data_IF_141132780650
#
_entry.id   IF_141132780650
#
_cell.length_a   1.000
_cell.length_b   1.000
_cell.length_c   1.000
_cell.angle_alpha   90.00
_cell.angle_beta   90.00
_cell.angle_gamma   90.00
#
_symmetry.space_group_name_H-M   'P 1'
#
loop_
_entity.id
_entity.type
_entity.pdbx_description
1 polymer ?
#
# COMPACT_ATOMS: atom_id res chain seq x y z
N UNK A 1 0.99 41.20 -38.05
CA UNK A 1 2.47 41.53 -37.46
C UNK A 1 1.59 40.05 -36.96
N UNK A 2 3.05 39.07 -36.54
CA UNK A 2 2.50 38.13 -35.59
C UNK A 2 3.02 38.66 -33.82
N UNK A 3 1.92 37.77 -32.92
CA UNK A 3 2.17 37.86 -31.87
C UNK A 3 2.45 36.37 -30.80
N UNK A 4 3.30 36.61 -30.01
CA UNK A 4 3.01 35.53 -28.88
C UNK A 4 2.49 35.67 -27.81
N UNK A 5 1.57 34.99 -27.47
CA UNK A 5 0.39 35.40 -26.26
C UNK A 5 0.68 34.03 -25.38
N UNK A 6 1.42 34.40 -24.36
CA UNK A 6 1.05 33.46 -22.57
C UNK A 6 -0.16 33.58 -22.41
N UNK A 7 -0.66 32.20 -22.03
CA UNK A 7 -2.28 32.27 -21.01
C UNK A 7 -2.13 31.04 -20.48
N UNK A 8 -3.07 31.20 -19.38
CA UNK A 8 -3.47 30.18 -18.77
C UNK A 8 -4.53 28.92 -19.43
N UNK A 9 -3.96 27.79 -19.44
CA UNK A 9 -4.95 27.13 -19.97
C UNK A 9 -5.95 26.64 -19.12
N UNK A 10 -7.26 25.90 -18.74
CA UNK A 10 -8.05 25.45 -18.03
C UNK A 10 -7.78 24.33 -16.89
N UNK A 11 -6.68 23.94 -17.18
CA UNK A 11 -5.79 22.56 -16.81
C UNK A 11 -5.00 23.81 -15.80
N UNK A 12 -4.47 24.96 -15.70
CA UNK A 12 -4.22 25.46 -14.38
C UNK A 12 -2.67 25.92 -15.47
N UNK A 13 -2.68 25.41 -16.67
CA UNK A 13 -1.11 25.18 -16.86
C UNK A 13 -0.56 26.35 -18.06
N UNK A 14 1.02 26.90 -18.24
CA UNK A 14 1.04 27.95 -18.78
C UNK A 14 1.48 27.61 -20.05
N UNK A 15 0.50 28.36 -21.40
CA UNK A 15 0.64 27.97 -22.46
C UNK A 15 1.09 28.90 -23.02
N UNK A 16 1.60 28.52 -24.74
CA UNK A 16 2.05 29.67 -25.58
C UNK A 16 0.93 29.87 -26.68
N UNK A 17 0.85 30.80 -27.71
CA UNK A 17 0.52 30.90 -28.80
C UNK A 17 0.46 31.72 -29.53
N UNK A 18 0.91 31.88 -30.73
CA UNK A 18 1.17 32.93 -31.46
C UNK A 18 -0.24 33.06 -32.21
N UNK A 19 -0.01 34.07 -32.52
CA UNK A 19 -1.89 34.80 -33.08
C UNK A 19 -1.27 36.24 -34.34
N UNK A 20 -1.90 35.80 -35.62
CA UNK A 20 -2.08 37.34 -36.14
C UNK A 20 -2.93 38.11 -36.32
N UNK A 21 -2.37 39.50 -36.06
CA UNK A 21 -3.17 40.75 -35.92
C UNK A 21 -2.57 42.08 -36.71
N UNK A 22 -2.77 43.00 -36.60
CA UNK A 22 -2.46 44.07 -37.16
C UNK A 22 -1.65 45.08 -35.92
N UNK A 23 -2.56 44.51 -34.66
CA UNK A 23 -1.86 45.57 -33.46
C UNK A 23 -1.94 44.94 -32.56
N UNK A 24 -1.26 45.21 -31.23
CA UNK A 24 -1.63 44.70 -29.92
C UNK A 24 -3.06 44.58 -29.43
N UNK A 25 -3.54 45.25 -29.67
CA UNK A 25 -5.20 45.96 -29.13
C UNK A 25 -5.82 44.75 -30.28
N UNK A 26 -5.54 44.56 -30.87
CA UNK A 26 -6.41 43.40 -31.92
C UNK A 26 -5.95 42.21 -31.86
N UNK A 27 -5.14 41.64 -31.45
CA UNK A 27 -4.27 40.44 -30.73
C UNK A 27 -5.02 40.34 -29.49
N UNK A 28 -5.36 41.08 -28.69
CA UNK A 28 -6.04 40.83 -27.43
C UNK A 28 -7.14 40.38 -26.98
N UNK A 29 -7.93 41.63 -28.61
CA UNK A 29 -9.13 41.33 -28.92
C UNK A 29 -9.44 39.81 -29.46
N UNK A 30 -8.81 39.24 -30.39
CA UNK A 30 -8.77 37.81 -30.58
C UNK A 30 -8.61 36.79 -30.02
N UNK A 31 -7.87 37.24 -28.35
CA UNK A 31 -7.74 35.68 -27.87
C UNK A 31 -9.23 35.80 -27.07
N UNK A 32 -9.55 37.61 -26.60
CA UNK A 32 -11.21 37.52 -25.67
C UNK A 32 -11.91 36.41 -26.67
N UNK A 33 -12.19 37.31 -28.06
CA UNK A 33 -12.88 35.99 -28.95
C UNK A 33 -13.03 34.87 -29.04
N UNK A 34 -11.50 34.20 -28.44
CA UNK A 34 -11.12 32.84 -28.00
C UNK A 34 -10.96 32.22 -26.84
N UNK A 35 -11.94 32.85 -26.10
CA UNK A 35 -12.22 32.18 -24.71
C UNK A 35 -10.60 32.53 -23.74
N UNK A 36 -9.83 32.84 -24.58
CA UNK A 36 -8.45 32.86 -23.72
C UNK A 36 -7.75 34.16 -23.20
N UNK A 37 -7.88 34.43 -21.57
CA UNK A 37 -7.24 35.27 -20.81
C UNK A 37 -5.88 35.43 -21.56
N UNK A 38 -4.94 36.71 -22.05
CA UNK A 38 -4.17 36.18 -22.38
C UNK A 38 -3.22 37.10 -21.14
N UNK A 39 -1.86 37.11 -20.59
CA UNK A 39 -1.17 37.16 -19.43
C UNK A 39 -0.29 38.19 -19.81
N UNK A 40 0.90 37.92 -20.77
CA UNK A 40 1.70 38.21 -21.52
C UNK A 40 1.44 38.35 -22.77
N UNK A 41 1.66 39.47 -24.04
CA UNK A 41 1.75 39.75 -25.58
C UNK A 41 3.16 39.86 -25.60
N UNK A 42 3.62 39.61 -26.84
CA UNK A 42 5.07 39.87 -27.02
C UNK A 42 5.04 39.85 -28.68
N UNK A 43 5.55 40.82 -29.57
CA UNK A 43 5.55 41.38 -30.94
C UNK A 43 6.80 39.88 -31.41
N UNK A 44 6.59 39.25 -32.21
CA UNK A 44 7.39 38.62 -33.11
C UNK A 44 7.37 36.68 -32.32
N UNK A 45 6.97 35.91 -33.45
CA UNK A 45 7.05 34.66 -33.04
C UNK A 45 6.95 33.73 -34.58
N UNK A 46 7.00 32.31 -34.35
CA UNK A 46 7.50 31.81 -35.62
C UNK A 46 6.35 31.10 -35.40
N UNK A 47 5.21 31.18 -36.35
CA UNK A 47 3.72 30.31 -36.53
C UNK A 47 3.98 28.50 -36.65
N UNK A 48 4.25 28.09 -35.62
CA UNK A 48 3.99 26.98 -35.59
C UNK A 48 2.11 26.69 -35.80
N UNK A 49 2.15 25.72 -37.18
CA UNK A 49 1.05 25.76 -37.21
C UNK A 49 0.20 24.74 -36.64
N UNK A 50 -0.69 24.91 -35.97
CA UNK A 50 -1.44 23.97 -34.98
C UNK A 50 -2.40 22.82 -35.90
N UNK A 51 -2.47 23.12 -36.49
CA UNK A 51 -2.67 22.01 -37.89
C UNK A 51 -1.69 21.29 -37.90
N UNK A 52 -0.83 21.04 -38.32
CA UNK A 52 0.46 20.08 -38.53
C UNK A 52 1.11 19.72 -37.24
N UNK A 53 1.28 20.25 -35.77
CA UNK A 53 1.25 19.18 -34.97
C UNK A 53 0.41 18.03 -34.44
N UNK A 54 -1.35 18.15 -34.49
CA UNK A 54 -1.66 17.24 -34.02
C UNK A 54 -1.58 15.88 -35.37
N UNK A 55 -1.11 16.21 -36.78
CA UNK A 55 -0.81 15.50 -37.45
C UNK A 55 0.03 14.61 -37.63
N UNK A 56 0.91 15.13 -36.69
CA UNK A 56 2.66 14.43 -36.67
C UNK A 56 2.55 13.63 -34.88
N UNK A 57 1.50 14.18 -33.98
CA UNK A 57 1.88 13.78 -33.41
C UNK A 57 0.68 12.01 -33.30
N UNK A 58 -0.32 12.27 -33.78
CA UNK A 58 -1.35 11.14 -34.45
C UNK A 58 -0.29 9.94 -35.57
N UNK A 59 0.77 10.39 -35.60
CA UNK A 59 1.80 9.65 -36.80
C UNK A 59 3.25 9.18 -35.61
N UNK A 60 3.01 9.79 -34.93
CA UNK A 60 4.50 9.39 -33.91
C UNK A 60 3.87 8.27 -32.59
N UNK A 61 2.70 8.19 -32.36
CA UNK A 61 1.92 7.51 -31.33
C UNK A 61 1.58 6.48 -31.95
N UNK A 62 1.31 5.93 -33.17
CA UNK A 62 1.02 5.07 -34.17
C UNK A 62 2.43 4.53 -34.42
N UNK A 63 3.45 4.84 -34.34
CA UNK A 63 5.00 3.85 -34.54
C UNK A 63 5.54 3.91 -33.57
N UNK A 64 5.22 4.16 -32.13
CA UNK A 64 5.67 4.67 -31.14
C UNK A 64 5.21 2.65 -30.31
N UNK A 65 4.29 3.11 -30.08
CA UNK A 65 3.24 1.96 -29.98
C UNK A 65 3.64 0.18 -30.38
N UNK A 66 3.84 0.28 -31.52
CA UNK A 66 4.44 -0.70 -32.17
C UNK A 66 5.63 -1.22 -31.73
N UNK A 67 6.58 -0.30 -31.70
CA UNK A 67 8.20 -0.56 -31.50
C UNK A 67 7.97 -0.93 -29.73
N UNK A 68 7.55 -0.28 -28.93
CA UNK A 68 7.20 -0.44 -27.54
C UNK A 68 6.84 -1.95 -27.48
N UNK A 69 5.53 -2.43 -28.25
CA UNK A 69 5.14 -3.70 -28.21
C UNK A 69 5.99 -4.68 -28.23
N UNK A 70 6.88 -4.71 -29.73
CA UNK A 70 8.00 -5.61 -30.12
C UNK A 70 8.86 -5.40 -29.32
N UNK A 71 9.06 -4.64 -28.90
CA UNK A 71 10.78 -4.22 -27.51
C UNK A 71 10.51 -5.28 -26.09
N UNK A 72 8.57 -5.12 -26.39
CA UNK A 72 8.32 -5.82 -24.68
C UNK A 72 8.50 -7.04 -25.19
N UNK A 73 7.95 -7.72 -26.35
CA UNK A 73 8.11 -9.08 -26.48
C UNK A 73 9.41 -9.59 -26.66
N UNK A 74 10.29 -8.60 -27.81
CA UNK A 74 12.10 -9.12 -27.48
C UNK A 74 12.57 -9.45 -26.15
N UNK A 75 12.25 -8.39 -25.28
CA UNK A 75 12.74 -8.31 -23.94
C UNK A 75 11.88 -9.32 -22.92
N UNK A 76 10.81 -9.89 -23.52
CA UNK A 76 10.27 -11.18 -22.63
C UNK A 76 10.78 -12.13 -22.80
N UNK A 77 11.17 -12.72 -24.18
CA UNK A 77 11.98 -13.52 -24.66
C UNK A 77 13.47 -13.63 -23.82
N UNK A 78 14.04 -12.81 -23.47
CA UNK A 78 15.70 -12.68 -23.56
C UNK A 78 15.21 -12.99 -21.81
N UNK A 79 14.23 -12.80 -21.13
CA UNK A 79 14.29 -12.77 -19.93
C UNK A 79 13.82 -14.81 -19.55
N UNK A 80 12.83 -15.15 -20.52
CA UNK A 80 12.01 -16.50 -20.17
C UNK A 80 13.92 -17.44 -20.75
N UNK A 81 14.45 -16.73 -21.52
CA UNK A 81 15.68 -17.99 -21.96
C UNK A 81 16.84 -17.76 -20.70
N UNK A 82 17.06 -16.90 -20.07
CA UNK A 82 17.94 -16.65 -18.83
C UNK A 82 17.78 -17.18 -17.28
N UNK A 83 15.71 -17.09 -17.55
CA UNK A 83 15.22 -17.78 -15.94
C UNK A 83 14.90 -19.07 -16.33
N UNK A 84 14.91 -19.60 -17.57
CA UNK A 84 14.41 -21.14 -18.14
C UNK A 84 15.73 -21.85 -17.92
N UNK A 85 17.11 -21.56 -17.64
CA UNK A 85 18.38 -22.59 -17.91
C UNK A 85 19.03 -22.78 -16.39
N UNK A 86 18.52 -22.55 -15.09
CA UNK A 86 19.39 -22.63 -14.11
C UNK A 86 18.63 -23.79 -12.95
N UNK A 87 17.74 -24.58 -13.92
CA UNK A 87 17.29 -25.83 -12.61
C UNK A 87 17.60 -27.21 -13.41
N UNK A 88 19.21 -27.43 -13.22
CA UNK A 88 19.67 -29.05 -13.21
C UNK A 88 21.34 -28.79 -12.61
N UNK A 89 21.24 -28.04 -11.25
CA UNK A 89 22.49 -28.57 -10.41
C UNK A 89 21.90 -29.72 -9.48
N UNK A 90 22.68 -31.24 -9.92
CA UNK A 90 22.98 -32.08 -9.09
C UNK A 90 23.05 -31.65 -7.62
N UNK A 91 22.42 -32.78 -6.52
CA UNK A 91 22.35 -33.02 -5.12
C UNK A 91 23.73 -34.01 -5.06
N UNK A 92 24.84 -32.94 -5.21
CA UNK A 92 25.88 -34.12 -3.65
C UNK A 92 25.94 -33.69 -3.00
N UNK A 93 25.46 -34.78 -1.51
CA UNK A 93 25.57 -34.19 -0.19
C UNK A 93 26.58 -34.44 0.12
N UNK A 94 26.89 -33.97 1.16
CA UNK A 94 27.48 -33.52 2.31
C UNK A 94 27.57 -33.18 3.51
N UNK A 95 27.51 -34.33 4.62
CA UNK A 95 27.14 -34.30 5.77
C UNK A 95 26.78 -33.33 6.96
N UNK A 96 26.30 -32.24 7.36
CA UNK A 96 26.62 -31.44 8.32
C UNK A 96 27.57 -32.06 9.87
N UNK A 97 28.59 -31.33 9.89
CA UNK A 97 29.21 -31.27 10.87
C UNK A 97 28.63 -30.66 12.22
N UNK A 98 28.95 -31.40 12.99
CA UNK A 98 28.01 -31.35 14.66
C UNK A 98 28.84 -30.11 14.98
N UNK A 99 28.55 -28.93 15.60
CA UNK A 99 29.12 -27.93 16.30
C UNK A 99 28.84 -27.93 17.90
N UNK A 100 29.36 -27.95 18.65
CA UNK A 100 29.12 -28.45 20.22
C UNK A 100 28.53 -27.05 21.12
N UNK A 101 27.75 -27.66 21.71
CA UNK A 101 27.23 -26.08 22.67
C UNK A 101 28.47 -25.41 23.88
N UNK A 102 28.53 -24.73 23.71
CA UNK A 102 29.49 -24.04 24.65
C UNK A 102 28.44 -23.75 26.37
N UNK A 103 29.10 -24.73 26.76
CA UNK A 103 28.82 -24.56 28.55
C UNK A 103 29.95 -23.37 29.31
N UNK A 104 28.98 -22.87 29.57
CA UNK A 104 29.51 -21.53 29.97
C UNK A 104 29.47 -21.46 31.47
N UNK A 105 30.12 -22.13 32.83
CA UNK A 105 29.65 -22.33 33.88
C UNK A 105 30.62 -21.25 35.04
N UNK A 106 29.14 -20.44 35.65
CA UNK A 106 29.46 -19.09 36.25
C UNK A 106 29.78 -20.30 37.97
N UNK A 107 30.67 -19.88 38.13
CA UNK A 107 31.18 -19.94 39.47
C UNK A 107 30.28 -19.44 40.46
N UNK A 108 29.79 -19.92 41.66
CA UNK A 108 29.33 -20.22 42.88
C UNK A 108 30.37 -19.23 43.69
N UNK A 109 30.12 -18.13 44.44
CA UNK A 109 30.75 -17.52 45.59
C UNK A 109 30.16 -17.19 46.23
N UNK A 110 28.88 -17.41 47.55
CA UNK A 110 28.77 -16.88 48.64
C UNK A 110 30.27 -17.44 49.48
N UNK A 111 30.57 -16.15 50.46
CA UNK A 111 29.63 -15.91 51.57
C UNK A 111 29.87 -14.32 52.22
N UNK A 112 29.59 -13.48 52.40
CA UNK A 112 29.36 -12.73 53.71
C UNK A 112 28.01 -12.73 54.40
N UNK A 113 27.84 -13.26 56.07
CA UNK A 113 27.02 -12.97 57.04
C UNK A 113 26.82 -11.92 57.70
N UNK A 114 26.01 -10.87 57.15
CA UNK A 114 25.77 -9.49 57.96
C UNK A 114 24.46 -9.66 58.76
N UNK A 115 24.52 -8.65 60.05
CA UNK A 115 23.81 -8.96 61.05
C UNK A 115 22.15 -8.39 60.89
N UNK A 116 21.56 -8.97 61.55
CA UNK A 116 20.39 -8.35 61.40
C UNK A 116 20.25 -7.11 62.52
N UNK A 117 19.65 -6.40 61.85
CA UNK A 117 19.34 -4.68 63.20
C UNK A 117 17.88 -5.08 62.80
N UNK A 118 17.13 -5.19 64.39
CA UNK A 118 15.38 -5.12 63.52
C UNK A 118 15.23 -3.54 63.31
N UNK A 119 14.15 -3.33 62.43
CA UNK A 119 13.48 -2.04 62.17
C UNK A 119 12.14 -2.67 63.22
N UNK A 120 11.69 -0.99 63.45
CA UNK A 120 10.24 -0.93 64.15
C UNK A 120 9.20 -1.28 63.35
N UNK A 121 8.18 -1.34 63.92
CA UNK A 121 6.89 -1.82 64.04
C UNK A 121 5.93 -1.03 62.51
N UNK A 122 6.22 -1.89 61.44
CA UNK A 122 5.12 -0.73 60.21
C UNK A 122 4.09 -0.36 60.55
N UNK A 123 3.39 0.61 60.35
CA UNK A 123 1.70 0.48 60.26
C UNK A 123 0.65 -0.10 59.30
N UNK A 124 -0.45 -0.74 59.98
CA UNK A 124 -0.85 -1.85 59.33
C UNK A 124 -1.30 -1.23 57.59
N UNK A 125 -1.25 -1.78 56.76
CA UNK A 125 -1.25 -2.06 55.44
C UNK A 125 -3.03 -1.62 55.54
N UNK A 126 -3.61 -0.51 55.01
CA UNK A 126 -5.26 -0.40 54.99
C UNK A 126 -5.41 -1.31 53.33
N UNK A 127 -5.94 -2.30 54.00
CA UNK A 127 -6.27 -3.08 52.75
C UNK A 127 -7.26 -2.25 51.66
N UNK A 128 -6.83 -2.43 50.31
CA UNK A 128 -7.48 -1.37 49.31
C UNK A 128 -8.68 -2.08 49.06
N UNK A 129 -9.88 -0.95 49.03
CA UNK A 129 -11.25 -1.74 48.63
C UNK A 129 -11.05 -2.56 47.21
N UNK A 130 -11.75 -4.06 47.47
CA UNK A 130 -11.74 -4.74 46.64
C UNK A 130 -13.12 -3.96 45.71
N UNK A 131 -12.18 -3.87 44.57
CA UNK A 131 -12.93 -3.13 43.22
C UNK A 131 -14.38 -3.82 42.81
N UNK A 132 -15.84 -3.56 43.76
CA UNK A 132 -16.69 -4.49 42.76
C UNK A 132 -17.20 -3.96 41.35
N UNK A 133 -17.09 -4.41 40.37
CA UNK A 133 -17.24 -3.82 39.07
C UNK A 133 -18.68 -3.95 38.61
N UNK A 134 -18.88 -2.56 38.63
CA UNK A 134 -20.46 -2.29 37.82
C UNK A 134 -20.60 -2.05 36.41
N UNK A 135 -21.49 -2.53 35.90
CA UNK A 135 -21.86 -2.01 34.43
C UNK A 135 -21.63 -1.26 34.29
N UNK A 136 -20.47 -1.03 32.76
CA UNK A 136 -20.47 0.61 32.53
C UNK A 136 -19.24 0.98 33.00
N UNK A 137 -18.37 0.25 34.08
CA UNK A 137 -17.38 0.87 34.70
C UNK A 137 -16.14 0.60 34.26
N UNK A 138 -14.95 1.14 33.52
CA UNK A 138 -13.94 0.03 33.39
C UNK A 138 -12.82 1.08 34.64
N UNK A 139 -12.32 -0.27 34.96
CA UNK A 139 -10.67 -0.06 35.86
C UNK A 139 -9.93 -0.34 35.14
N UNK A 140 -8.98 0.76 34.54
CA UNK A 140 -7.50 0.60 34.27
C UNK A 140 -6.74 -0.15 35.10
N UNK A 141 -5.64 -0.26 34.38
CA UNK A 141 -4.46 -1.06 35.14
C UNK A 141 -3.81 0.07 35.93
N UNK A 142 -3.96 1.27 35.76
CA UNK A 142 -3.34 2.29 36.95
C UNK A 142 -4.64 2.54 38.06
N UNK A 143 -5.87 1.96 38.18
CA UNK A 143 -6.64 1.96 39.34
C UNK A 143 -7.78 3.06 38.85
N UNK A 144 -7.30 3.72 37.38
CA UNK A 144 -8.65 4.93 37.21
C UNK A 144 -10.62 4.25 36.75
N UNK A 145 -11.24 4.59 37.82
CA UNK A 145 -11.99 4.20 36.56
C UNK A 145 -13.05 5.24 35.64
N UNK A 146 -13.43 4.88 34.19
CA UNK A 146 -14.17 5.05 33.33
C UNK A 146 -15.41 4.73 33.12
N UNK A 147 -16.48 5.31 33.19
CA UNK A 147 -17.65 4.96 33.33
C UNK A 147 -18.37 5.35 31.84
N UNK A 148 -19.10 5.06 31.59
CA UNK A 148 -19.70 4.24 30.44
C UNK A 148 -21.10 4.23 30.27
N UNK A 149 -22.05 4.54 29.63
CA UNK A 149 -23.56 4.16 29.58
C UNK A 149 -23.70 2.91 28.95
N UNK A 150 -24.39 1.75 29.67
CA UNK A 150 -24.39 0.28 29.36
C UNK A 150 -24.76 0.00 28.17
N UNK A 151 -24.23 -1.10 27.69
CA UNK A 151 -24.24 -1.72 26.38
C UNK A 151 -25.81 -1.98 25.88
N UNK A 152 -26.65 -2.18 25.12
CA UNK A 152 -27.65 -3.02 25.40
C UNK A 152 -27.31 -4.65 25.30
N UNK A 153 -28.62 -5.29 26.10
CA UNK A 153 -28.06 -7.12 26.06
C UNK A 153 -28.23 -7.47 24.70
N UNK A 154 -26.66 -8.68 24.50
CA UNK A 154 -26.42 -8.63 23.30
C UNK A 154 -25.41 -7.93 22.48
N UNK A 155 -25.39 -6.45 22.97
CA UNK A 155 -24.43 -5.57 22.08
C UNK A 155 -23.24 -5.45 22.82
N UNK A 156 -21.98 -5.74 22.23
CA UNK A 156 -20.50 -5.55 22.48
C UNK A 156 -20.20 -3.93 21.78
N UNK A 157 -19.83 -3.06 23.00
CA UNK A 157 -19.49 -1.85 22.67
C UNK A 157 -17.60 -1.63 22.59
N UNK A 158 -17.17 -1.49 21.57
CA UNK A 158 -15.54 -0.68 21.96
C UNK A 158 -15.31 0.88 22.11
N UNK A 159 -14.52 0.32 22.64
CA UNK A 159 -13.91 1.64 23.68
C UNK A 159 -12.46 1.90 23.46
N UNK A 160 -12.03 2.62 23.13
CA UNK A 160 -10.79 3.36 23.41
C UNK A 160 -10.08 4.14 24.44
N UNK A 161 -9.44 3.72 25.08
CA UNK A 161 -8.77 4.64 26.11
C UNK A 161 -6.91 4.17 26.02
N UNK A 162 -6.25 5.20 26.66
CA UNK A 162 -5.05 5.00 26.85
C UNK A 162 -4.05 4.89 25.86
N UNK A 163 -5.06 4.62 24.51
CA UNK A 163 -3.88 4.13 23.46
C UNK A 163 -4.20 2.57 23.31
N UNK A 164 -5.23 1.87 23.61
CA UNK A 164 -5.51 -0.06 23.96
C UNK A 164 -7.53 0.79 23.55
N UNK A 165 -7.68 -1.03 22.98
CA UNK A 165 -8.99 -0.83 22.37
C UNK A 165 -9.74 -1.95 23.03
N UNK A 166 -10.86 -1.70 24.06
CA UNK A 166 -11.51 -2.21 24.63
C UNK A 166 -12.46 -3.26 24.24
N UNK A 167 -12.85 -4.24 24.24
CA UNK A 167 -14.78 -4.71 24.03
C UNK A 167 -15.15 -4.80 25.13
N UNK A 168 -16.42 -4.29 25.41
CA UNK A 168 -17.20 -4.30 27.28
C UNK A 168 -18.83 -4.50 25.91
N UNK A 169 -18.65 -5.68 27.32
CA UNK A 169 -20.16 -6.31 27.03
C UNK A 169 -21.00 -5.55 27.91
N UNK A 170 -22.80 -6.16 27.85
CA UNK A 170 -23.64 -5.20 29.22
C UNK A 170 -23.65 -5.53 30.56
N UNK A 171 -22.77 -6.71 30.77
CA UNK A 171 -22.56 -7.09 31.79
C UNK A 171 -21.00 -6.56 32.71
N UNK A 172 -20.71 -5.90 32.21
CA UNK A 172 -19.28 -4.91 32.39
C UNK A 172 -17.96 -5.97 32.69
N UNK A 173 -18.03 -6.95 31.70
CA UNK A 173 -16.87 -7.72 31.43
C UNK A 173 -16.32 -6.75 30.32
N UNK A 174 -14.53 -6.33 30.44
CA UNK A 174 -13.75 -5.69 29.69
C UNK A 174 -12.75 -7.14 28.94
N UNK A 175 -12.75 -7.02 27.68
CA UNK A 175 -11.42 -7.08 27.21
C UNK A 175 -10.72 -6.41 25.79
N UNK A 176 -9.24 -6.67 26.53
CA UNK A 176 -8.52 -6.05 25.68
C UNK A 176 -8.63 -6.65 24.37
N UNK A 177 -8.89 -5.89 23.39
CA UNK A 177 -8.47 -6.22 22.00
C UNK A 177 -7.38 -5.54 20.90
N UNK A 178 -6.76 -4.70 21.86
CA UNK A 178 -5.72 -4.10 20.90
C UNK A 178 -4.92 -4.60 20.54
N UNK A 179 -4.62 -4.63 18.67
CA UNK A 179 -3.80 -4.99 17.84
C UNK A 179 -2.53 -5.26 18.48
N UNK A 180 -2.39 -6.07 18.79
CA UNK A 180 -0.37 -6.43 18.96
C UNK A 180 0.34 -6.20 18.32
N UNK A 181 1.20 -5.20 18.59
CA UNK A 181 2.41 -4.01 18.04
C UNK A 181 3.14 -5.78 17.89
N UNK A 182 3.47 -6.02 16.63
CA UNK A 182 4.46 -7.34 16.19
C UNK A 182 5.79 -6.53 15.87
N UNK A 183 5.58 -5.03 15.92
CA UNK A 183 6.97 -4.43 15.29
C UNK A 183 7.02 -3.19 16.39
N UNK A 184 8.95 -2.79 16.54
CA UNK A 184 8.72 -1.85 17.95
C UNK A 184 9.04 -0.54 17.02
N UNK A 185 9.74 -0.51 16.03
CA UNK A 185 10.51 0.39 15.42
C UNK A 185 9.62 1.06 14.35
N UNK A 186 9.78 2.21 14.00
CA UNK A 186 8.98 3.11 12.84
C UNK A 186 9.17 2.19 11.75
N UNK A 187 10.53 2.34 11.46
CA UNK A 187 11.32 1.21 10.31
C UNK A 187 10.35 -0.02 9.77
N UNK A 188 10.67 -0.96 11.08
CA UNK A 188 9.63 -1.83 10.22
C UNK A 188 8.37 -2.19 10.40
N UNK A 189 7.74 -1.27 11.13
CA UNK A 189 6.12 -1.09 10.70
C UNK A 189 5.68 -0.61 9.85
N UNK A 190 7.01 0.21 9.10
CA UNK A 190 6.58 1.02 7.69
C UNK A 190 7.20 -0.47 6.67
N UNK A 191 8.13 -0.96 6.82
CA UNK A 191 8.36 -1.78 5.69
C UNK A 191 7.50 -3.17 6.14
N UNK A 192 6.83 -3.70 7.33
CA UNK A 192 5.34 -4.42 6.97
C UNK A 192 4.64 -3.76 6.36
N UNK A 193 4.44 -2.32 6.15
CA UNK A 193 3.29 -1.97 5.43
C UNK A 193 3.73 -1.98 3.78
N UNK A 194 5.17 -2.28 3.28
CA UNK A 194 5.56 -2.50 2.41
C UNK A 194 5.51 -4.18 1.68
N UNK A 195 5.66 -4.80 2.63
CA UNK A 195 5.46 -6.42 2.82
C UNK A 195 4.05 -6.98 2.81
N UNK A 196 3.17 -6.30 3.16
CA UNK A 196 1.69 -6.54 3.42
C UNK A 196 0.93 -6.36 2.37
N UNK A 197 0.24 -7.21 1.43
CA UNK A 197 -0.68 -7.12 0.80
C UNK A 197 -1.98 -6.05 0.85
N UNK A 198 -1.82 -4.77 0.47
CA UNK A 198 -2.30 -3.84 0.37
C UNK A 198 -2.29 -2.73 1.55
N UNK A 199 -0.92 -3.12 2.25
CA UNK A 199 -0.57 -2.20 3.01
C UNK A 199 -0.19 -1.29 2.93
N UNK A 200 -0.95 0.01 3.78
CA UNK A 200 -0.18 1.62 3.50
C UNK A 200 0.97 1.49 4.23
N UNK A 201 2.53 2.03 3.52
CA UNK A 201 3.85 2.67 3.91
C UNK A 201 3.27 4.32 3.13
N UNK A 202 5.01 4.51 3.71
CA UNK A 202 5.38 5.70 3.30
C UNK A 202 6.51 6.13 3.35
N UNK A 203 7.38 6.11 1.92
CA UNK A 203 8.49 6.21 1.35
C UNK A 203 9.34 6.80 2.40
N UNK A 204 9.19 7.37 2.67
CA UNK A 204 9.99 8.86 3.40
C UNK A 204 10.51 8.49 4.69
N UNK A 205 9.66 7.27 4.99
CA UNK A 205 10.25 6.44 6.74
C UNK A 205 11.01 5.37 6.08
N UNK A 206 10.98 4.73 4.95
CA UNK A 206 12.41 3.72 4.65
C UNK A 206 13.39 4.61 3.92
N UNK A 207 13.29 5.70 2.92
CA UNK A 207 13.99 6.05 1.86
C UNK A 207 14.96 6.85 2.96
N UNK A 208 16.66 6.94 2.48
CA UNK A 208 17.06 8.32 3.23
C UNK A 208 17.80 7.78 4.57
N UNK A 209 18.09 6.71 4.52
CA UNK A 209 18.80 5.81 5.94
C UNK A 209 20.11 5.80 5.50
N UNK A 210 20.64 5.33 6.22
CA UNK A 210 22.39 4.98 6.07
C UNK A 210 22.24 3.47 5.48
N UNK A 211 22.66 2.92 4.64
CA UNK A 211 22.67 1.56 4.01
C UNK A 211 23.08 0.42 5.11
N UNK A 212 24.12 0.81 5.54
CA UNK A 212 24.74 0.15 6.92
C UNK A 212 24.03 -0.36 8.01
N UNK A 213 23.48 0.74 8.56
CA UNK A 213 22.50 0.57 9.28
C UNK A 213 20.50 -0.44 8.88
N UNK A 214 20.96 0.31 7.69
CA UNK A 214 19.17 -0.55 7.07
C UNK A 214 19.43 -1.74 7.00
N UNK A 215 20.61 -2.51 6.85
CA UNK A 215 21.22 -3.72 6.36
C UNK A 215 21.56 -4.58 7.81
N UNK A 216 21.59 -3.82 9.02
CA UNK A 216 21.55 -4.10 10.42
C UNK A 216 20.09 -4.67 10.63
N UNK A 217 19.58 -3.40 10.60
CA UNK A 217 18.09 -3.80 10.79
C UNK A 217 17.48 -4.85 10.00
N UNK A 218 18.03 -5.27 8.87
CA UNK A 218 17.01 -5.68 7.83
C UNK A 218 17.77 -7.53 8.28
N UNK A 219 19.14 -7.53 8.54
CA UNK A 219 19.70 -8.74 9.36
C UNK A 219 18.68 -9.32 10.75
N UNK A 220 18.12 -8.69 11.25
CA UNK A 220 17.67 -8.80 12.68
C UNK A 220 16.76 -9.78 12.21
N UNK A 221 16.20 -11.49 12.20
CA UNK A 221 14.92 -11.93 12.28
C UNK A 221 14.52 -11.67 13.50
N UNK A 222 12.72 -11.89 13.13
CA UNK A 222 11.77 -11.72 14.23
C UNK A 222 11.84 -12.93 14.64
N UNK A 223 11.67 -13.60 15.82
CA UNK A 223 11.04 -14.96 16.51
C UNK A 223 9.68 -14.92 17.03
N UNK A 224 8.67 -15.70 16.37
CA UNK A 224 7.23 -15.83 17.11
C UNK A 224 7.44 -15.76 18.62
N UNK A 225 6.87 -15.52 19.12
CA UNK A 225 6.69 -15.85 20.46
C UNK A 225 5.48 -16.99 21.18
N UNK A 226 5.55 -17.63 19.92
CA UNK A 226 3.95 -18.80 20.19
C UNK A 226 3.06 -18.65 20.22
N UNK A 227 2.32 -17.43 20.46
CA UNK A 227 1.11 -16.80 21.30
C UNK A 227 0.36 -16.10 19.91
N UNK A 228 1.12 -16.11 18.89
CA UNK A 228 0.56 -15.63 17.09
C UNK A 228 -0.77 -15.70 17.07
N UNK A 229 -1.69 -15.12 16.34
CA UNK A 229 -2.98 -15.79 15.75
C UNK A 229 -2.41 -15.80 13.76
N UNK A 230 -2.78 -16.93 12.84
CA UNK A 230 -2.96 -16.83 11.89
C UNK A 230 -2.33 -15.66 11.08
N UNK A 231 -3.33 -14.69 11.40
CA UNK A 231 -3.06 -13.54 10.89
C UNK A 231 -1.87 -12.79 10.91
N UNK A 232 -1.48 -13.52 12.40
CA UNK A 232 -0.07 -12.24 12.68
C UNK A 232 1.12 -13.13 12.23
N UNK A 233 1.26 -14.53 12.45
CA UNK A 233 2.17 -15.31 11.62
C UNK A 233 1.93 -15.22 9.94
N UNK A 234 1.04 -14.99 9.24
CA UNK A 234 0.63 -14.60 7.51
C UNK A 234 1.88 -12.76 7.44
N UNK A 235 1.56 -12.22 8.55
CA UNK A 235 2.06 -10.67 8.49
C UNK A 235 3.36 -11.02 8.78
N UNK A 236 4.36 -11.92 9.33
CA UNK A 236 5.67 -12.18 10.35
C UNK A 236 6.23 -13.02 8.54
N UNK A 237 5.63 -13.77 8.59
CA UNK A 237 6.19 -14.48 7.24
C UNK A 237 6.48 -13.42 5.56
N UNK A 238 4.99 -12.65 5.61
CA UNK A 238 5.46 -11.52 4.80
C UNK A 238 6.53 -10.40 4.80
N UNK A 239 6.66 -10.44 6.35
CA UNK A 239 7.68 -9.22 6.37
C UNK A 239 9.02 -9.98 6.24
N UNK A 240 8.71 -11.38 6.50
CA UNK A 240 10.53 -12.45 6.34
C UNK A 240 10.69 -12.69 4.99
N UNK A 241 9.61 -12.54 3.69
CA UNK A 241 9.98 -12.76 2.66
C UNK A 241 10.59 -11.45 2.07
N UNK A 242 9.59 -10.26 1.97
CA UNK A 242 10.39 -9.38 1.91
C UNK A 242 11.83 -9.39 1.99
N UNK A 243 12.06 -9.03 3.32
CA UNK A 243 13.38 -8.63 3.94
C UNK A 243 14.48 -9.38 3.51
N UNK A 244 13.93 -10.67 3.08
CA UNK A 244 15.18 -11.51 2.11
C UNK A 244 15.27 -10.97 1.08
N UNK A 245 13.93 -10.38 0.30
CA UNK A 245 14.53 -9.97 -1.22
C UNK A 245 15.09 -8.91 -1.47
N UNK A 246 14.54 -7.85 -0.03
CA UNK A 246 15.90 -6.94 0.10
C UNK A 246 17.05 -6.24 0.15
N UNK A 247 17.51 -7.86 1.07
CA UNK A 247 18.24 -8.26 1.05
C UNK A 247 19.36 -8.61 0.04
N UNK A 248 18.52 -9.70 -1.00
CA UNK A 248 19.12 -10.36 -2.00
C UNK A 248 19.39 -9.05 -3.34
N UNK A 249 18.47 -7.97 -3.35
CA UNK A 249 18.70 -6.97 -3.91
C UNK A 249 19.93 -5.99 -3.52
N UNK A 250 20.15 -5.78 -2.42
CA UNK A 250 21.54 -5.02 -1.98
C UNK A 250 23.06 -5.99 -2.16
N UNK A 251 22.55 -7.70 -1.95
CA UNK A 251 23.61 -8.29 -2.13
C UNK A 251 24.38 -8.11 -3.42
N UNK A 252 23.15 -7.82 -4.60
CA UNK A 252 23.26 -7.77 -6.13
C UNK A 252 24.28 -6.09 -6.42
N UNK A 253 24.28 -5.65 -5.07
CA UNK A 253 24.73 -3.96 -5.99
C UNK A 253 23.77 -3.29 -6.03
N UNK A 254 22.05 -3.59 -5.38
CA UNK A 254 21.09 -2.42 -5.58
C UNK A 254 21.45 -1.60 -4.23
N UNK A 255 20.60 -0.34 -4.36
CA UNK A 255 20.48 0.37 -3.02
C UNK A 255 19.38 0.00 -2.67
N UNK A 256 19.44 0.46 -1.15
CA UNK A 256 17.57 0.26 -0.67
C UNK A 256 16.68 0.91 -0.90
N UNK A 257 17.15 2.35 -1.19
CA UNK A 257 16.52 3.51 -1.47
C UNK A 257 15.46 3.32 -2.83
N UNK A 258 16.71 2.09 -3.48
CA UNK A 258 16.07 2.41 -4.98
C UNK A 258 14.86 1.17 -4.65
N UNK A 259 15.34 -0.10 -4.15
CA UNK A 259 14.15 -0.73 -3.90
C UNK A 259 12.71 -0.26 -3.50
N UNK A 260 12.76 0.13 -2.67
CA UNK A 260 11.54 1.22 -1.94
C UNK A 260 10.77 1.88 -3.11
N UNK A 261 11.92 2.72 -3.17
CA UNK A 261 11.26 3.64 -5.05
C UNK A 261 10.57 2.69 -5.99
N UNK A 262 11.15 1.92 -6.62
CA UNK A 262 10.44 1.22 -7.66
C UNK A 262 9.59 0.52 -6.66
N UNK A 263 8.94 -0.32 -5.86
CA UNK A 263 8.13 -0.59 -5.21
C UNK A 263 6.64 0.05 -4.98
N UNK A 264 7.39 1.26 -4.89
CA UNK A 264 6.42 2.34 -4.41
C UNK A 264 5.98 3.36 -5.69
N UNK A 265 6.84 3.00 -6.93
CA UNK A 265 6.16 3.74 -8.23
C UNK A 265 5.45 2.43 -8.53
N UNK A 266 5.40 1.09 -8.81
CA UNK A 266 4.96 -0.38 -8.79
C UNK A 266 3.53 -0.02 -8.61
N UNK A 267 3.15 -0.06 -6.65
CA UNK A 267 2.13 0.68 -6.82
C UNK A 267 1.43 1.87 -6.66
N UNK A 268 1.62 2.48 -7.07
CA UNK A 268 1.05 4.13 -7.60
C UNK A 268 0.66 3.95 -8.99
N UNK A 269 1.42 2.91 -9.81
CA UNK A 269 0.95 2.58 -11.45
C UNK A 269 0.01 1.46 -11.06
N UNK A 270 0.20 0.50 -9.88
CA UNK A 270 -1.15 -0.66 -9.90
C UNK A 270 -1.85 0.32 -9.42
N UNK A 271 -2.69 1.11 -8.37
CA UNK A 271 -3.51 2.18 -8.32
C UNK A 271 -4.12 2.61 -9.18
N UNK A 272 -3.31 3.74 -9.72
CA UNK A 272 -3.82 4.59 -10.77
C UNK A 272 -4.44 3.23 -12.02
N UNK A 273 -3.85 2.26 -12.39
CA UNK A 273 -4.57 1.24 -13.60
C UNK A 273 -5.58 0.62 -12.97
N UNK A 274 -5.84 0.38 -11.69
CA UNK A 274 -7.11 -0.04 -10.92
C UNK A 274 -7.64 0.79 -11.16
N UNK A 275 -7.91 2.16 -10.65
CA UNK A 275 -8.55 3.35 -10.97
C UNK A 275 -9.07 3.85 -11.90
N UNK A 276 -8.56 3.47 -12.94
CA UNK A 276 -8.88 3.99 -14.29
C UNK A 276 -9.70 2.87 -15.29
N UNK A 277 -9.09 1.17 -14.95
CA UNK A 277 -10.06 0.25 -15.04
C UNK A 277 -11.24 -0.07 -14.40
N UNK A 278 -11.57 0.34 -12.92
CA UNK A 278 -12.83 0.98 -12.22
C UNK A 278 -13.47 1.77 -12.56
N UNK A 279 -13.22 2.68 -13.26
CA UNK A 279 -13.89 3.78 -13.65
C UNK A 279 -14.36 3.84 -15.43
N UNK A 280 -14.13 3.09 -16.01
CA UNK A 280 -14.26 2.35 -17.54
C UNK A 280 -15.64 1.42 -17.32
N UNK A 281 -15.47 0.64 -16.17
CA UNK A 281 -16.51 -0.21 -15.97
C UNK A 281 -17.82 0.22 -14.98
N UNK A 282 -17.56 1.63 -14.13
CA UNK A 282 -18.43 2.16 -13.31
C UNK A 282 -19.08 3.10 -14.43
N UNK A 283 -18.33 3.88 -15.34
CA UNK A 283 -19.45 4.28 -16.41
C UNK A 283 -20.26 3.67 -17.33
N UNK A 284 -20.14 2.00 -17.96
CA UNK A 284 -20.61 1.03 -19.16
C UNK A 284 -21.78 0.67 -17.74
N UNK A 285 -21.81 0.61 -16.60
CA UNK A 285 -22.42 0.35 -15.39
C UNK A 285 -23.69 1.51 -15.17
N UNK A 286 -23.17 2.74 -15.25
CA UNK A 286 -24.25 3.74 -15.51
C UNK A 286 -25.27 3.79 -17.04
N UNK A 287 -24.43 3.67 -17.46
CA UNK A 287 -25.00 3.81 -18.88
C UNK A 287 -25.94 2.38 -19.19
N UNK A 288 -26.22 1.59 -18.23
CA UNK A 288 -27.25 0.33 -18.63
C UNK A 288 -27.06 -1.07 -19.39
N UNK A 289 -25.52 -0.52 -19.54
CA UNK A 289 -24.53 -1.74 -20.36
C UNK A 289 -24.10 -2.60 -19.50
N UNK A 290 -24.65 -3.03 -18.84
CA UNK A 290 -23.70 -4.46 -17.95
C UNK A 290 -23.31 -5.89 -18.57
N UNK A 291 -23.71 -6.36 -19.54
CA UNK A 291 -22.90 -7.25 -20.42
C UNK A 291 -21.63 -6.42 -21.15
N UNK A 292 -21.61 -5.15 -20.94
CA UNK A 292 -20.28 -4.93 -21.81
C UNK A 292 -19.33 -4.60 -20.43
N UNK A 293 -20.10 -4.16 -20.03
CA UNK A 293 -19.28 -3.55 -18.44
C UNK A 293 -18.29 -5.17 -17.73
N UNK A 294 -19.39 -6.15 -17.77
CA UNK A 294 -18.75 -7.26 -17.25
C UNK A 294 -17.75 -7.66 -18.03
N UNK A 295 -18.07 -7.76 -19.65
CA UNK A 295 -16.69 -8.22 -20.56
C UNK A 295 -15.35 -7.30 -20.53
N UNK A 296 -15.63 -5.68 -19.99
CA UNK A 296 -14.65 -5.09 -19.89
C UNK A 296 -13.69 -5.04 -18.41
N UNK A 297 -14.81 -5.46 -17.50
CA UNK A 297 -14.15 -5.90 -16.52
C UNK A 297 -13.27 -7.04 -16.45
N UNK A 298 -13.49 -7.96 -17.11
CA UNK A 298 -13.30 -9.27 -17.13
C UNK A 298 -11.34 -8.97 -18.03
N UNK A 299 -11.86 -8.54 -18.73
CA UNK A 299 -10.41 -8.23 -19.98
C UNK A 299 -9.68 -7.43 -19.14
N UNK A 300 -9.84 -6.35 -18.23
CA UNK A 300 -9.15 -5.82 -17.55
C UNK A 300 -8.44 -6.49 -16.52
N UNK A 301 -9.16 -7.35 -15.85
CA UNK A 301 -8.31 -8.05 -14.44
C UNK A 301 -7.54 -9.23 -15.35
N UNK A 302 -7.50 -9.57 -16.45
CA UNK A 302 -6.58 -10.54 -17.69
C UNK A 302 -5.25 -9.40 -17.98
N UNK A 303 -5.48 -8.24 -18.09
CA UNK A 303 -4.61 -7.26 -18.47
C UNK A 303 -3.63 -7.25 -17.17
N UNK A 304 -3.97 -6.92 -16.11
CA UNK A 304 -3.74 -6.69 -14.59
C UNK A 304 -3.47 -8.01 -14.68
N UNK A 305 -3.35 -8.97 -14.37
CA UNK A 305 -2.68 -10.54 -14.09
C UNK A 305 -1.16 -10.41 -15.00
N UNK A 306 -1.43 -10.07 -16.31
CA UNK A 306 -0.36 -10.36 -17.13
C UNK A 306 0.60 -9.32 -16.96
N UNK A 307 0.45 -8.14 -16.26
CA UNK A 307 1.42 -7.32 -15.45
C UNK A 307 2.00 -7.64 -14.30
N UNK A 308 1.36 -8.69 -13.80
CA UNK A 308 1.52 -8.71 -12.38
C UNK A 308 0.82 -8.02 -11.57
N UNK A 309 0.10 -6.58 -11.77
CA UNK A 309 -1.03 -6.23 -10.68
C UNK A 309 -2.34 -6.91 -10.85
N UNK A 310 -2.36 -7.10 -9.20
CA UNK A 310 -3.78 -7.79 -9.43
C UNK A 310 -5.33 -6.81 -9.47
N UNK A 311 -6.15 -7.74 -9.48
CA UNK A 311 -7.70 -7.40 -10.39
C UNK A 311 -8.22 -5.97 -9.57
N UNK A 312 -9.08 -5.78 -10.23
CA UNK A 312 -9.97 -4.40 -10.16
C UNK A 312 -10.66 -5.11 -8.68
N UNK A 313 -10.70 -4.50 -7.75
CA UNK A 313 -12.16 -4.31 -6.75
C UNK A 313 -13.10 -3.84 -6.97
N UNK A 314 -14.56 -4.73 -7.55
CA UNK A 314 -15.66 -4.27 -7.89
C UNK A 314 -16.43 -3.49 -6.86
N UNK A 315 -16.90 -2.66 -6.44
CA UNK A 315 -18.28 -2.66 -5.85
C UNK A 315 -19.40 -3.70 -5.54
N UNK A 316 -19.87 -4.45 -4.36
CA UNK A 316 -20.91 -5.31 -4.09
C UNK A 316 -22.23 -5.14 -4.55
N UNK A 317 -22.73 -4.01 -5.28
CA UNK A 317 -23.89 -3.87 -5.87
C UNK A 317 -23.70 -4.23 -7.42
N UNK A 318 -22.39 -3.99 -7.57
CA UNK A 318 -21.95 -3.93 -9.16
C UNK A 318 -21.69 -5.29 -9.65
N UNK A 319 -21.11 -6.19 -8.18
CA UNK A 319 -20.86 -7.82 -8.38
C UNK A 319 -22.45 -8.57 -8.35
N UNK A 320 -23.49 -8.40 -7.38
CA UNK A 320 -24.53 -8.55 -7.96
C UNK A 320 -25.28 -8.18 -9.24
N UNK A 321 -24.91 -6.92 -9.62
CA UNK A 321 -25.53 -7.01 -11.03
C UNK A 321 -24.71 -8.05 -11.44
N UNK A 322 -23.79 -8.21 -12.01
CA UNK A 322 -23.03 -9.16 -12.72
C UNK A 322 -23.31 -10.55 -12.45
N UNK A 323 -23.81 -11.01 -11.30
CA UNK A 323 -24.08 -12.24 -10.93
C UNK A 323 -25.33 -12.75 -11.77
N UNK A 324 -26.23 -11.87 -11.09
CA UNK A 324 -27.63 -11.86 -11.62
C UNK A 324 -27.76 -11.68 -13.25
N UNK A 325 -26.87 -11.24 -13.84
CA UNK A 325 -27.02 -11.47 -16.09
C UNK A 325 -26.47 -12.78 -16.36
N UNK A 326 -25.57 -13.67 -15.44
CA UNK A 326 -25.43 -15.06 -16.02
C UNK A 326 -26.60 -15.67 -15.48
N UNK A 327 -27.28 -15.67 -14.37
CA UNK A 327 -28.43 -16.52 -14.12
C UNK A 327 -29.69 -16.23 -14.98
N UNK A 328 -30.35 -15.11 -14.98
CA UNK A 328 -31.03 -14.96 -16.49
C UNK A 328 -30.33 -15.58 -17.87
N UNK A 329 -29.09 -15.59 -18.08
CA UNK A 329 -28.46 -15.93 -19.83
C UNK A 329 -28.77 -17.37 -19.18
N UNK A 330 -28.57 -18.14 -18.18
CA UNK A 330 -29.17 -19.88 -18.34
C UNK A 330 -30.30 -20.19 -18.41
N UNK A 331 -31.58 -19.46 -18.08
CA UNK A 331 -33.25 -19.36 -17.70
C UNK A 331 -33.54 -19.43 -19.39
N UNK A 332 -32.98 -18.39 -19.96
CA UNK A 332 -33.40 -18.64 -21.42
C UNK A 332 -32.96 -19.48 -22.36
N UNK A 333 -31.87 -20.29 -22.10
CA UNK A 333 -31.41 -21.79 -23.10
C UNK A 333 -32.43 -22.40 -22.88
N UNK A 334 -33.00 -23.16 -21.01
CA UNK A 334 -34.14 -23.81 -20.68
C UNK A 334 -35.02 -24.11 -21.39
N UNK A 335 -35.48 -22.56 -21.38
CA UNK A 335 -36.87 -22.55 -22.48
C UNK A 335 -36.80 -22.43 -23.82
N UNK A 336 -35.64 -23.01 -24.64
CA UNK A 336 -35.51 -22.80 -26.08
C UNK A 336 -35.42 -24.61 -26.07
N UNK A 337 -35.43 -25.03 -25.49
CA UNK A 337 -34.98 -26.71 -25.50
C UNK A 337 -36.90 -26.92 -25.13
#
# INVERSE_FOLDING_TARGET
MTFTVKYRAIDGKMCEKCIEAASRSECVAKCKAQGVAPISVKEGGKVSNAKTQRREERKALGGKVIWIIAGIVALGGVLWCFLGRQNEVTVKGEKPKAVTPVKTKIKEKTPVKAQTANPAPKPPKAEKPEYVKKPGQLQLPDGKILTFPTPKPGETRKVHAYGHTYECDHLGNFRDITPRKLFHTAFEANFLGLAVEGGAFIPAFLTGLDESDVKKMLLKKYEPIGDETEEEMAKLKAYDEMRCTALEFMEQGGKFDDFVNELASFEKKQRQTRAMGLGEVMKLVKQGKLAEAKEMAEAANKLMEQKGYKPIMLPAHVQNAFDNISENSTSNQEKQQ
#
